data_IF_794612505762
#
_entry.id   IF_794612505762
#
_cell.length_a   1.000
_cell.length_b   1.000
_cell.length_c   1.000
_cell.angle_alpha   90.00
_cell.angle_beta   90.00
_cell.angle_gamma   90.00
#
_symmetry.space_group_name_H-M   'P 1'
#
loop_
_entity.id
_entity.type
_entity.pdbx_description
1 polymer ?
#
# COMPACT_ATOMS: atom_id res chain seq x y z
N UNK A 1 -88.68 8.02 37.39
CA UNK A 1 -90.02 8.16 37.15
C UNK A 1 -90.47 8.90 35.61
N UNK A 2 -91.27 8.34 34.40
CA UNK A 2 -90.95 9.11 33.38
C UNK A 2 -91.73 7.92 31.99
N UNK A 3 -92.94 7.73 32.00
CA UNK A 3 -93.21 6.55 31.17
C UNK A 3 -94.27 7.74 30.37
N UNK A 4 -94.57 6.31 29.13
CA UNK A 4 -94.40 7.29 26.99
C UNK A 4 -95.64 7.82 27.56
N UNK A 5 -96.36 8.49 28.45
CA UNK A 5 -98.00 8.93 28.20
C UNK A 5 -97.86 10.20 27.55
N UNK A 6 -98.02 10.19 26.17
CA UNK A 6 -98.57 11.35 25.71
C UNK A 6 -98.09 12.99 26.27
N UNK A 7 -96.97 13.40 25.81
CA UNK A 7 -95.95 14.56 25.80
C UNK A 7 -96.98 15.14 25.26
N UNK A 8 -97.66 15.14 23.94
CA UNK A 8 -98.17 16.24 23.44
C UNK A 8 -99.32 16.04 23.71
N UNK A 9 -100.35 15.42 24.50
CA UNK A 9 -101.43 15.90 25.50
C UNK A 9 -100.98 17.12 26.71
N UNK A 10 -100.25 16.67 26.99
CA UNK A 10 -99.48 17.44 28.57
C UNK A 10 -99.05 18.50 27.99
N UNK A 11 -98.36 18.76 27.04
CA UNK A 11 -97.85 20.37 26.04
C UNK A 11 -98.91 20.61 25.93
N UNK A 12 -100.33 20.42 25.37
CA UNK A 12 -101.55 21.07 25.04
C UNK A 12 -102.27 21.44 26.35
N UNK A 13 -102.40 20.94 27.14
CA UNK A 13 -102.86 21.70 28.85
C UNK A 13 -102.48 22.32 29.35
N UNK A 14 -100.78 22.24 29.08
CA UNK A 14 -99.58 23.32 29.48
C UNK A 14 -99.74 24.54 29.24
N UNK A 15 -100.07 24.08 27.97
CA UNK A 15 -99.84 25.84 26.76
C UNK A 15 -101.48 26.68 27.71
N UNK A 16 -102.23 25.74 27.25
CA UNK A 16 -103.77 25.89 27.57
C UNK A 16 -104.45 26.86 28.69
N UNK A 17 -103.71 26.04 29.68
CA UNK A 17 -103.73 26.86 31.65
C UNK A 17 -102.65 27.82 31.83
N UNK A 18 -101.78 27.56 30.94
CA UNK A 18 -100.59 28.90 31.41
C UNK A 18 -100.47 29.82 30.42
N UNK A 19 -101.52 29.91 29.10
CA UNK A 19 -101.07 31.27 28.29
C UNK A 19 -99.77 31.07 27.83
N UNK A 20 -98.58 30.29 27.72
CA UNK A 20 -97.33 30.15 27.12
C UNK A 20 -97.38 29.30 26.40
N UNK A 21 -96.57 29.63 25.40
CA UNK A 21 -96.03 28.52 24.52
C UNK A 21 -94.60 27.39 24.89
N UNK A 22 -95.69 26.23 24.77
CA UNK A 22 -94.76 24.91 25.65
C UNK A 22 -94.00 24.58 24.36
N UNK A 23 -92.84 24.05 24.27
CA UNK A 23 -91.91 23.72 23.29
C UNK A 23 -91.38 22.16 23.70
N UNK A 24 -91.65 21.47 23.22
CA UNK A 24 -91.19 19.91 23.60
C UNK A 24 -89.22 19.96 23.52
N UNK A 25 -88.48 19.39 24.43
CA UNK A 25 -87.25 19.87 23.83
C UNK A 25 -86.79 19.17 23.07
N UNK A 26 -86.44 19.07 21.93
CA UNK A 26 -86.03 18.05 20.80
C UNK A 26 -84.72 17.83 20.61
N UNK A 27 -84.14 17.34 21.56
CA UNK A 27 -81.95 16.93 21.48
C UNK A 27 -81.87 16.43 19.87
N UNK A 28 -82.34 15.59 19.48
CA UNK A 28 -81.97 14.76 18.36
C UNK A 28 -81.75 15.98 17.32
N UNK A 29 -82.67 16.90 16.99
CA UNK A 29 -82.45 17.92 16.06
C UNK A 29 -81.62 18.38 15.45
N UNK A 30 -79.97 18.63 16.13
CA UNK A 30 -79.05 18.93 15.61
C UNK A 30 -78.39 17.87 15.82
N UNK A 31 -78.19 16.35 15.59
CA UNK A 31 -77.28 15.36 15.76
C UNK A 31 -77.38 14.57 14.91
N UNK A 32 -76.35 14.28 14.16
CA UNK A 32 -76.07 13.13 13.26
C UNK A 32 -76.62 11.73 13.67
N UNK A 33 -77.06 11.20 13.48
CA UNK A 33 -78.04 9.92 13.96
C UNK A 33 -77.82 9.23 12.60
N UNK A 34 -76.89 9.21 11.75
CA UNK A 34 -76.25 8.03 10.67
C UNK A 34 -75.74 6.85 10.95
N UNK A 35 -75.19 7.33 11.75
CA UNK A 35 -74.49 6.32 12.64
C UNK A 35 -74.81 5.01 13.45
N UNK A 36 -75.94 5.20 13.68
CA UNK A 36 -76.69 4.74 14.94
C UNK A 36 -77.46 3.68 13.69
N UNK A 37 -77.74 3.72 12.54
CA UNK A 37 -77.85 2.80 11.20
C UNK A 37 -80.08 2.42 12.04
N UNK A 38 -79.95 0.96 12.12
CA UNK A 38 -81.60 0.55 12.39
C UNK A 38 -81.71 0.85 14.11
N UNK A 39 -81.14 1.10 14.80
CA UNK A 39 -81.67 1.56 16.02
C UNK A 39 -82.17 3.15 16.39
N UNK A 40 -81.97 4.06 14.94
CA UNK A 40 -82.09 5.53 14.99
C UNK A 40 -83.56 5.88 15.79
N UNK A 41 -84.57 4.98 15.07
CA UNK A 41 -85.56 5.07 15.62
C UNK A 41 -86.29 4.92 17.56
N UNK A 42 -85.63 4.12 17.98
CA UNK A 42 -85.80 3.89 18.92
C UNK A 42 -84.59 5.24 20.33
N UNK A 43 -83.46 5.22 19.70
CA UNK A 43 -83.23 6.62 20.42
C UNK A 43 -83.59 7.50 20.04
N UNK A 44 -84.63 7.63 19.02
CA UNK A 44 -85.51 9.66 19.02
C UNK A 44 -86.56 9.42 20.22
N UNK A 45 -87.05 8.10 20.46
CA UNK A 45 -88.08 7.38 20.67
C UNK A 45 -87.42 7.65 22.46
N UNK A 46 -86.40 7.41 22.74
CA UNK A 46 -85.54 7.73 24.57
C UNK A 46 -85.35 8.85 24.55
N UNK A 47 -84.82 9.91 22.97
CA UNK A 47 -83.79 11.19 23.28
C UNK A 47 -84.57 12.21 24.03
N UNK A 48 -85.67 12.58 24.98
CA UNK A 48 -85.97 13.54 25.48
C UNK A 48 -85.48 13.07 27.09
N UNK A 49 -85.70 11.78 27.33
CA UNK A 49 -85.18 11.42 28.81
C UNK A 49 -83.63 10.97 28.58
N UNK A 50 -82.67 11.54 27.70
CA UNK A 50 -81.36 11.41 28.04
C UNK A 50 -81.13 12.91 27.46
N UNK A 51 -81.65 14.19 27.43
CA UNK A 51 -81.06 14.95 26.98
C UNK A 51 -80.15 15.83 28.40
N UNK A 52 -80.23 15.10 29.25
CA UNK A 52 -79.04 15.77 30.56
C UNK A 52 -77.35 15.16 30.35
N UNK A 53 -77.68 13.85 29.91
CA UNK A 53 -76.29 13.19 29.73
C UNK A 53 -76.06 13.48 27.83
N UNK A 54 -76.75 13.38 27.04
CA UNK A 54 -76.35 14.20 25.77
C UNK A 54 -75.68 15.71 25.86
N UNK A 55 -76.34 16.63 27.08
CA UNK A 55 -76.08 17.89 27.65
C UNK A 55 -74.68 17.74 28.19
N UNK A 56 -74.41 17.05 29.00
CA UNK A 56 -72.90 16.45 29.82
C UNK A 56 -72.09 16.46 28.57
N UNK A 57 -72.33 15.13 27.76
CA UNK A 57 -71.49 14.70 26.90
C UNK A 57 -71.11 16.26 25.66
N UNK A 58 -72.03 16.81 25.22
CA UNK A 58 -71.59 18.05 24.34
C UNK A 58 -70.84 18.80 24.88
N UNK A 59 -70.62 18.66 25.91
CA UNK A 59 -70.11 19.93 26.62
C UNK A 59 -68.46 20.05 26.10
N UNK A 60 -68.48 21.16 25.08
CA UNK A 60 -67.06 21.73 24.65
C UNK A 60 -66.09 21.86 25.96
N UNK A 61 -64.90 21.34 25.61
CA UNK A 61 -63.36 21.78 27.08
C UNK A 61 -63.33 23.51 26.66
N UNK A 62 -64.12 24.45 27.89
CA UNK A 62 -63.93 26.21 27.31
C UNK A 62 -65.15 26.59 27.71
N UNK A 63 -66.25 26.32 27.22
CA UNK A 63 -67.05 27.06 27.76
C UNK A 63 -68.20 27.12 28.92
N UNK A 64 -68.05 28.16 29.60
CA UNK A 64 -68.37 28.43 31.29
C UNK A 64 -68.88 27.24 32.01
N UNK A 65 -67.67 26.68 32.58
CA UNK A 65 -68.09 24.98 33.28
C UNK A 65 -68.04 24.91 34.17
N UNK A 66 -69.01 24.74 35.17
CA UNK A 66 -69.35 24.96 37.10
C UNK A 66 -68.34 23.06 36.75
N UNK A 67 -67.10 23.56 37.38
CA UNK A 67 -66.52 21.94 37.67
C UNK A 67 -66.32 21.72 38.61
N UNK A 68 -66.94 20.73 39.61
CA UNK A 68 -67.04 20.14 40.70
C UNK A 68 -66.23 19.52 41.26
N UNK A 69 -65.28 19.29 40.18
CA UNK A 69 -63.44 18.34 40.52
C UNK A 69 -62.78 18.76 41.63
N UNK A 70 -62.73 18.61 42.74
CA UNK A 70 -61.32 18.98 43.42
C UNK A 70 -60.52 19.37 42.29
N UNK A 71 -59.84 20.44 42.40
CA UNK A 71 -58.45 21.08 41.80
C UNK A 71 -57.36 19.81 41.61
N UNK A 72 -57.24 19.21 42.63
CA UNK A 72 -56.11 18.16 43.45
C UNK A 72 -56.23 16.48 42.36
N UNK A 73 -57.40 16.41 42.21
CA UNK A 73 -58.18 15.32 41.05
C UNK A 73 -57.79 15.64 39.20
N UNK A 74 -57.57 16.97 39.31
CA UNK A 74 -57.50 17.70 37.98
C UNK A 74 -55.98 17.71 37.63
N UNK A 75 -54.92 18.44 38.32
CA UNK A 75 -53.86 17.78 38.20
C UNK A 75 -53.20 16.11 38.04
N UNK A 76 -53.48 15.52 38.69
CA UNK A 76 -53.44 13.87 38.08
C UNK A 76 -53.36 13.50 37.04
N UNK A 77 -54.65 13.50 36.25
CA UNK A 77 -55.13 13.67 35.00
C UNK A 77 -53.84 13.99 33.69
N UNK A 78 -53.54 15.34 33.98
CA UNK A 78 -52.68 16.23 33.40
C UNK A 78 -51.10 15.26 33.10
N UNK A 79 -51.11 14.63 34.31
CA UNK A 79 -49.15 13.84 34.56
C UNK A 79 -49.24 12.90 33.48
N UNK A 80 -50.35 12.02 33.42
CA UNK A 80 -50.16 10.68 32.81
C UNK A 80 -49.54 11.18 31.11
N UNK A 81 -50.39 12.03 30.81
CA UNK A 81 -50.61 11.72 29.22
C UNK A 81 -49.25 12.46 28.63
N UNK A 82 -48.18 13.00 29.28
CA UNK A 82 -46.52 13.70 29.49
C UNK A 82 -45.62 12.68 29.34
N UNK A 83 -46.16 11.61 30.46
CA UNK A 83 -44.83 10.62 30.59
C UNK A 83 -45.38 9.33 29.04
N UNK A 84 -46.58 9.35 28.50
CA UNK A 84 -46.85 8.49 27.40
C UNK A 84 -46.06 8.80 26.56
N UNK A 85 -46.72 10.40 26.11
CA UNK A 85 -46.31 11.13 24.61
C UNK A 85 -44.57 11.19 24.96
N UNK A 86 -44.07 11.20 26.01
CA UNK A 86 -42.22 10.84 26.25
C UNK A 86 -41.98 9.63 25.78
N UNK A 87 -42.65 8.69 26.33
CA UNK A 87 -42.75 7.02 25.74
C UNK A 87 -42.63 6.86 24.40
N UNK A 88 -43.71 7.39 23.74
CA UNK A 88 -43.25 7.33 22.63
C UNK A 88 -42.43 8.03 22.02
N UNK A 89 -42.50 8.99 22.11
CA UNK A 89 -41.52 9.92 21.14
C UNK A 89 -39.79 9.10 21.38
N UNK A 90 -39.46 8.84 23.05
CA UNK A 90 -38.14 7.63 22.93
C UNK A 90 -38.17 6.45 21.99
N UNK A 91 -39.26 5.86 22.05
CA UNK A 91 -39.49 4.60 21.32
C UNK A 91 -39.16 5.05 20.12
N UNK A 92 -39.77 5.89 19.34
CA UNK A 92 -39.89 6.48 17.99
C UNK A 92 -38.61 6.75 17.91
N UNK A 93 -37.44 7.36 18.11
CA UNK A 93 -36.27 7.85 18.49
C UNK A 93 -35.31 6.55 18.32
N UNK A 94 -35.60 5.74 19.09
CA UNK A 94 -34.89 4.43 19.18
C UNK A 94 -34.47 3.94 18.03
N UNK A 95 -36.29 3.33 17.22
CA UNK A 95 -36.52 2.77 15.86
C UNK A 95 -36.06 3.40 14.93
N UNK A 96 -35.98 4.82 15.17
CA UNK A 96 -34.99 5.76 13.97
C UNK A 96 -33.05 5.57 14.10
N UNK A 97 -32.95 4.92 15.34
CA UNK A 97 -31.76 4.85 15.57
C UNK A 97 -30.93 3.23 14.84
N UNK A 98 -31.98 2.54 15.41
CA UNK A 98 -31.91 0.86 14.98
C UNK A 98 -31.73 0.57 13.29
N UNK A 99 -32.82 1.58 13.02
CA UNK A 99 -33.15 1.61 11.10
C UNK A 99 -31.77 2.42 10.65
N UNK A 100 -31.55 3.79 11.08
CA UNK A 100 -30.45 4.33 10.92
C UNK A 100 -29.05 3.66 10.69
N UNK A 101 -28.91 2.37 11.71
CA UNK A 101 -27.65 1.46 12.15
C UNK A 101 -27.83 0.70 10.80
N UNK A 102 -28.97 0.01 10.78
CA UNK A 102 -28.51 -0.97 9.74
C UNK A 102 -28.52 -0.68 8.13
N UNK A 103 -29.04 0.60 7.83
CA UNK A 103 -28.92 1.00 6.57
C UNK A 103 -27.29 1.65 6.62
N UNK A 104 -26.71 2.31 7.40
CA UNK A 104 -25.28 2.49 7.42
C UNK A 104 -24.55 1.24 7.71
N UNK A 105 -25.07 0.15 8.12
CA UNK A 105 -24.19 -1.10 7.64
C UNK A 105 -24.37 -1.20 7.05
N UNK A 106 -25.49 -1.80 6.15
CA UNK A 106 -25.68 -2.38 4.54
C UNK A 106 -24.69 -1.23 3.58
N UNK A 107 -24.19 -0.23 3.84
CA UNK A 107 -23.78 0.66 3.24
C UNK A 107 -21.76 0.28 3.26
N UNK A 108 -21.42 0.27 4.79
CA UNK A 108 -20.01 -0.28 4.73
C UNK A 108 -19.72 -1.33 4.65
N UNK A 109 -20.77 -2.59 4.60
CA UNK A 109 -19.92 -4.16 4.55
C UNK A 109 -19.76 -3.83 2.73
N UNK A 110 -20.39 -3.65 2.06
CA UNK A 110 -19.62 -3.59 0.42
C UNK A 110 -18.17 -2.88 0.39
N UNK A 111 -18.32 -2.04 0.92
CA UNK A 111 -16.91 -1.04 0.91
C UNK A 111 -16.24 -1.89 2.38
N UNK A 112 -16.18 -2.21 3.11
CA UNK A 112 -15.29 -3.34 3.73
C UNK A 112 -14.58 -4.66 2.88
N UNK A 113 -15.78 -4.60 1.93
CA UNK A 113 -15.20 -6.17 1.06
C UNK A 113 -14.25 -5.76 0.11
N UNK A 114 -14.48 -4.86 -0.49
CA UNK A 114 -13.81 -3.97 -1.67
C UNK A 114 -12.50 -3.62 -1.34
N UNK A 115 -12.61 -3.08 -0.02
CA UNK A 115 -10.84 -2.84 0.93
C UNK A 115 -10.20 -3.62 0.63
N UNK A 116 -10.97 -5.22 1.18
CA UNK A 116 -10.27 -6.30 1.51
C UNK A 116 -9.90 -6.74 0.61
N UNK A 117 -10.66 -6.81 -0.90
CA UNK A 117 -10.37 -7.64 -2.41
C UNK A 117 -9.19 -6.48 -2.78
N UNK A 118 -9.06 -5.58 -2.75
CA UNK A 118 -7.89 -4.29 -3.22
C UNK A 118 -7.10 -5.03 -2.07
N UNK A 119 -6.92 -5.27 -1.21
CA UNK A 119 -5.66 -5.37 -0.33
C UNK A 119 -4.92 -6.94 -0.83
N UNK A 120 -6.32 -7.91 -0.84
CA UNK A 120 -5.71 -9.05 -1.60
C UNK A 120 -5.03 -9.06 -2.46
N UNK A 121 -5.53 -8.25 -3.82
CA UNK A 121 -5.31 -7.69 -4.80
C UNK A 121 -3.37 -7.74 -4.91
N UNK A 122 -3.57 -6.44 -4.53
CA UNK A 122 -2.17 -5.51 -3.95
C UNK A 122 -0.98 -6.82 -3.23
N UNK A 123 -1.59 -7.66 -2.07
CA UNK A 123 -0.80 -9.12 -1.58
C UNK A 123 -0.15 -9.86 -3.05
N UNK A 124 -1.06 -10.32 -3.94
CA UNK A 124 -1.05 -11.02 -4.81
C UNK A 124 -0.05 -10.26 -5.84
N UNK A 125 -0.08 -9.10 -6.43
CA UNK A 125 0.75 -8.50 -6.89
C UNK A 125 2.38 -8.29 -6.74
N UNK A 126 2.25 -7.82 -5.15
CA UNK A 126 3.88 -8.09 -4.43
C UNK A 126 5.29 -8.76 -4.92
N UNK A 127 4.84 -10.51 -4.88
CA UNK A 127 5.48 -11.07 -5.56
C UNK A 127 6.06 -10.83 -6.80
N UNK A 128 5.23 -10.79 -7.66
CA UNK A 128 5.46 -10.30 -8.99
C UNK A 128 6.55 -9.29 -9.31
N UNK A 129 5.98 -8.31 -8.40
CA UNK A 129 7.29 -7.09 -8.59
C UNK A 129 8.27 -7.22 -7.97
N UNK A 130 8.39 -8.40 -6.84
CA UNK A 130 9.90 -8.99 -6.83
C UNK A 130 10.31 -9.80 -7.20
N UNK A 131 9.82 -10.64 -8.15
CA UNK A 131 10.33 -10.96 -9.56
C UNK A 131 10.96 -10.44 -10.48
N UNK A 132 9.87 -9.19 -10.98
CA UNK A 132 10.54 -8.26 -11.60
C UNK A 132 11.31 -7.50 -11.67
N UNK A 133 11.92 -7.26 -10.25
CA UNK A 133 13.08 -5.98 -9.40
C UNK A 133 14.61 -7.63 -9.86
N UNK A 134 14.01 -8.60 -9.37
CA UNK A 134 15.09 -10.02 -9.26
C UNK A 134 15.55 -9.86 -11.10
N UNK A 135 14.29 -10.13 -11.56
CA UNK A 135 15.18 -10.33 -13.39
C UNK A 135 15.75 -8.85 -14.01
N UNK A 136 15.27 -8.10 -13.40
CA UNK A 136 15.95 -6.36 -13.56
C UNK A 136 17.32 -6.22 -13.62
N UNK A 137 17.63 -6.97 -11.91
CA UNK A 137 18.75 -7.02 -11.23
C UNK A 137 19.94 -7.48 -12.21
N UNK A 138 19.39 -9.27 -12.34
CA UNK A 138 19.54 -9.88 -13.57
C UNK A 138 20.44 -9.74 -14.50
N UNK A 139 19.19 -8.93 -15.04
CA UNK A 139 19.57 -8.05 -16.31
C UNK A 139 20.80 -6.86 -16.64
N UNK A 140 20.42 -6.30 -15.26
CA UNK A 140 21.64 -5.03 -15.04
C UNK A 140 23.13 -5.88 -14.93
N UNK A 141 22.98 -6.88 -14.64
CA UNK A 141 24.20 -7.57 -14.27
C UNK A 141 24.91 -8.10 -15.49
N UNK A 142 24.09 -8.63 -16.32
CA UNK A 142 24.67 -9.43 -17.45
C UNK A 142 24.81 -8.60 -18.71
N UNK A 143 24.02 -7.75 -18.83
CA UNK A 143 23.87 -7.01 -19.77
C UNK A 143 25.84 -6.03 -20.12
N UNK A 144 26.38 -5.79 -18.99
CA UNK A 144 27.70 -5.07 -19.44
C UNK A 144 28.56 -6.41 -20.23
N UNK A 145 28.32 -7.30 -19.45
CA UNK A 145 29.23 -8.91 -19.97
C UNK A 145 28.74 -9.02 -21.21
N UNK A 146 27.48 -9.19 -22.15
CA UNK A 146 27.19 -8.99 -23.47
C UNK A 146 27.47 -7.86 -24.36
N UNK A 147 27.46 -6.77 -23.91
CA UNK A 147 28.14 -5.24 -24.45
C UNK A 147 29.59 -5.67 -24.56
N UNK A 148 30.31 -5.98 -23.40
CA UNK A 148 31.96 -5.96 -23.65
C UNK A 148 31.76 -7.51 -24.80
N UNK A 149 31.41 -8.88 -24.72
CA UNK A 149 31.31 -9.83 -25.97
C UNK A 149 31.27 -9.11 -27.06
N UNK A 150 30.12 -7.87 -26.87
CA UNK A 150 29.91 -8.06 -28.38
C UNK A 150 31.12 -6.81 -28.89
N UNK A 151 31.70 -6.13 -28.15
CA UNK A 151 32.72 -5.81 -28.33
C UNK A 151 34.10 -6.14 -28.68
N UNK A 152 34.48 -7.14 -27.91
CA UNK A 152 35.06 -7.91 -28.11
C UNK A 152 35.48 -8.80 -29.49
N UNK A 153 34.02 -9.18 -29.63
CA UNK A 153 33.70 -10.13 -30.82
C UNK A 153 34.18 -9.23 -32.54
N UNK A 154 33.88 -7.61 -32.21
CA UNK A 154 34.09 -6.10 -33.45
C UNK A 154 35.89 -6.65 -33.35
N UNK A 155 36.49 -6.54 -32.39
CA UNK A 155 37.65 -6.45 -32.04
C UNK A 155 38.38 -7.59 -32.62
N UNK A 156 38.04 -9.06 -33.44
CA UNK A 156 38.83 -9.64 -33.24
C UNK A 156 40.36 -10.09 -33.92
N UNK A 157 40.71 -8.81 -34.47
CA UNK A 157 42.24 -8.91 -35.05
C UNK A 157 42.88 -7.96 -33.95
N UNK A 158 42.42 -7.29 -33.05
CA UNK A 158 43.24 -6.46 -31.88
C UNK A 158 43.71 -7.27 -30.90
N UNK A 159 43.19 -8.40 -30.53
CA UNK A 159 43.90 -9.04 -28.94
C UNK A 159 44.61 -10.41 -29.59
N UNK A 160 44.44 -11.01 -30.70
CA UNK A 160 45.91 -11.81 -31.22
C UNK A 160 46.95 -10.81 -31.42
N UNK A 161 47.01 -9.19 -31.94
CA UNK A 161 47.83 -8.68 -32.73
C UNK A 161 48.65 -8.40 -31.22
N UNK A 162 47.43 -7.81 -29.90
CA UNK A 162 48.67 -7.19 -28.73
C UNK A 162 49.05 -8.07 -28.09
N UNK A 163 48.41 -9.48 -28.10
CA UNK A 163 49.37 -10.84 -27.37
C UNK A 163 50.47 -11.20 -27.95
N UNK A 164 50.15 -10.81 -29.52
CA UNK A 164 51.63 -11.87 -30.24
C UNK A 164 52.87 -9.92 -30.25
N UNK A 165 52.48 -9.09 -30.11
CA UNK A 165 53.14 -7.77 -29.60
C UNK A 165 53.82 -8.02 -28.36
N UNK A 166 52.98 -8.45 -27.01
CA UNK A 166 53.08 -8.58 -25.74
C UNK A 166 54.29 -9.96 -26.01
N UNK A 167 53.94 -11.15 -26.54
CA UNK A 167 54.94 -12.12 -26.42
C UNK A 167 56.15 -12.07 -27.17
N UNK A 168 55.89 -11.15 -28.07
CA UNK A 168 57.48 -10.61 -28.47
C UNK A 168 58.28 -9.99 -27.74
N UNK A 169 57.76 -9.07 -26.69
CA UNK A 169 58.05 -7.70 -25.98
C UNK A 169 59.05 -8.88 -25.08
N UNK A 170 58.32 -9.70 -24.35
CA UNK A 170 58.45 -10.32 -23.31
C UNK A 170 59.94 -11.03 -23.43
N UNK A 171 60.80 -11.23 -22.43
CA UNK A 171 62.16 -11.70 -22.28
C UNK A 171 61.79 -13.34 -21.60
N UNK A 172 62.85 -14.03 -21.96
CA UNK A 172 62.34 -15.75 -21.20
C UNK A 172 62.12 -15.73 -20.35
N UNK A 173 62.60 -14.72 -19.52
CA UNK A 173 62.85 -14.85 -18.16
C UNK A 173 61.73 -14.30 -17.44
N UNK A 174 60.76 -13.47 -18.54
CA UNK A 174 59.33 -13.10 -17.50
C UNK A 174 58.34 -14.09 -18.33
N UNK A 175 57.09 -14.06 -17.27
CA UNK A 175 56.35 -15.11 -17.81
C UNK A 175 54.89 -14.48 -16.75
N UNK A 176 54.29 -14.16 -17.77
CA UNK A 176 52.52 -14.16 -17.22
C UNK A 176 51.91 -15.02 -16.47
N UNK A 177 50.78 -14.73 -15.79
CA UNK A 177 50.16 -15.19 -14.71
C UNK A 177 48.64 -15.01 -15.37
N UNK A 178 47.95 -13.56 -15.35
CA UNK A 178 47.18 -13.25 -15.65
C UNK A 178 47.26 -12.04 -16.61
N UNK A 179 46.16 -11.43 -17.59
CA UNK A 179 45.63 -10.12 -17.90
C UNK A 179 44.26 -10.22 -17.65
N UNK A 180 43.98 -8.98 -17.13
CA UNK A 180 42.45 -8.64 -16.36
C UNK A 180 42.52 -7.28 -17.37
N UNK A 181 41.30 -7.15 -18.19
CA UNK A 181 40.94 -6.15 -18.33
C UNK A 181 39.62 -5.64 -18.02
N UNK A 182 39.30 -4.41 -17.44
CA UNK A 182 38.76 -3.80 -16.43
C UNK A 182 38.19 -2.57 -17.16
N UNK A 183 37.17 -2.46 -17.35
CA UNK A 183 36.39 -0.79 -18.16
C UNK A 183 36.39 -0.04 -17.35
N UNK A 184 37.16 1.00 -17.72
CA UNK A 184 37.08 2.41 -17.04
C UNK A 184 36.61 3.65 -17.76
N UNK A 185 35.97 4.85 -16.97
CA UNK A 185 35.20 5.83 -17.74
C UNK A 185 35.48 6.19 -19.07
N UNK A 186 37.11 6.04 -18.73
CA UNK A 186 37.72 6.93 -20.26
C UNK A 186 38.41 5.66 -21.05
N UNK A 187 37.75 4.37 -20.93
CA UNK A 187 38.17 3.36 -21.88
C UNK A 187 38.40 2.25 -21.17
N UNK A 188 39.70 1.30 -21.40
CA UNK A 188 39.78 -0.28 -20.86
C UNK A 188 41.31 0.18 -20.03
N UNK A 189 41.54 -0.46 -18.88
CA UNK A 189 42.68 -0.64 -18.08
C UNK A 189 42.86 -2.12 -18.41
N UNK A 190 44.41 -2.24 -18.80
CA UNK A 190 44.45 -3.92 -18.93
C UNK A 190 45.64 -3.71 -17.33
N UNK A 191 45.44 -4.60 -16.30
CA UNK A 191 46.38 -4.99 -15.64
C UNK A 191 46.93 -6.66 -15.88
N UNK A 192 48.16 -6.68 -16.01
CA UNK A 192 48.97 -7.26 -16.33
C UNK A 192 50.06 -7.74 -15.20
N UNK A 193 49.86 -9.46 -14.98
CA UNK A 193 50.32 -9.90 -13.50
C UNK A 193 51.60 -11.07 -13.97
N UNK A 194 52.62 -11.16 -13.77
CA UNK A 194 53.29 -12.18 -13.94
C UNK A 194 54.83 -12.05 -13.10
N UNK A 195 55.78 -12.93 -13.15
CA UNK A 195 57.03 -13.10 -12.50
C UNK A 195 57.85 -13.20 -13.57
N UNK A 196 59.22 -12.56 -13.07
CA UNK A 196 60.34 -12.37 -13.45
C UNK A 196 61.04 -14.17 -13.35
N UNK A 197 61.45 -15.15 -13.52
CA UNK A 197 62.47 -16.35 -13.01
C UNK A 197 63.72 -16.05 -13.78
N UNK A 198 64.72 -15.94 -12.94
CA UNK A 198 66.28 -15.94 -13.87
C UNK A 198 66.91 -16.91 -12.54
N UNK A 199 68.26 -17.43 -12.92
CA UNK A 199 69.32 -18.14 -12.00
C UNK A 199 69.76 -17.07 -11.24
N UNK A 200 69.97 -15.75 -11.32
CA UNK A 200 70.19 -14.59 -10.39
C UNK A 200 69.20 -13.41 -10.50
N UNK A 201 69.39 -12.88 -8.96
CA UNK A 201 68.08 -11.66 -8.86
C UNK A 201 68.35 -10.55 -9.71
N UNK A 202 69.99 -10.17 -9.87
CA UNK A 202 69.97 -9.04 -10.40
C UNK A 202 69.56 -9.40 -12.07
N UNK A 203 69.78 -10.44 -12.49
CA UNK A 203 69.23 -10.65 -13.91
C UNK A 203 67.50 -10.76 -14.42
N UNK A 204 67.40 -11.33 -13.00
CA UNK A 204 65.62 -10.80 -13.11
C UNK A 204 64.83 -9.54 -13.34
N UNK A 205 65.83 -8.43 -12.45
CA UNK A 205 65.69 -7.34 -12.24
C UNK A 205 65.81 -6.57 -13.42
N UNK A 206 67.28 -7.45 -14.13
CA UNK A 206 67.31 -6.51 -15.54
C UNK A 206 66.65 -6.89 -16.67
N UNK A 207 65.96 -8.24 -16.65
CA UNK A 207 64.94 -8.41 -17.47
C UNK A 207 63.65 -7.44 -17.64
N UNK A 208 63.43 -6.90 -16.29
CA UNK A 208 61.83 -6.55 -16.09
C UNK A 208 61.96 -5.05 -16.29
N UNK A 209 63.22 -4.51 -16.42
CA UNK A 209 64.13 -3.60 -16.55
C UNK A 209 64.11 -2.58 -17.52
N UNK A 210 64.52 -3.95 -18.64
CA UNK A 210 64.44 -3.70 -20.52
C UNK A 210 63.19 -4.40 -20.82
N UNK A 211 62.34 -4.69 -19.55
CA UNK A 211 60.91 -5.03 -20.90
C UNK A 211 59.78 -4.12 -20.37
N UNK A 212 60.05 -3.37 -19.21
CA UNK A 212 58.76 -1.91 -19.23
C UNK A 212 59.07 -0.68 -20.09
N UNK A 213 60.36 -0.34 -20.71
CA UNK A 213 60.78 0.40 -21.64
C UNK A 213 60.22 0.12 -22.93
N UNK A 214 59.54 -0.93 -23.39
CA UNK A 214 59.74 -1.93 -24.43
C UNK A 214 58.46 -2.01 -24.38
N UNK A 215 57.56 -2.33 -23.56
CA UNK A 215 55.84 -2.35 -23.31
C UNK A 215 55.32 -0.84 -23.46
N UNK A 216 56.22 0.38 -23.03
CA UNK A 216 55.98 1.64 -22.99
C UNK A 216 55.88 2.43 -24.68
N UNK A 217 56.97 1.64 -25.55
CA UNK A 217 56.95 1.99 -26.64
C UNK A 217 56.06 1.30 -27.67
N UNK A 218 55.47 0.24 -27.50
CA UNK A 218 54.39 -0.27 -28.09
C UNK A 218 52.65 0.37 -28.17
N UNK A 219 52.61 0.30 -29.50
CA UNK A 219 51.40 1.06 -29.98
C UNK A 219 50.01 1.03 -28.71
N UNK A 220 50.05 -0.23 -28.30
CA UNK A 220 49.05 -0.72 -27.83
C UNK A 220 49.02 0.12 -26.08
N UNK A 221 49.79 0.15 -25.37
CA UNK A 221 49.67 0.55 -23.95
C UNK A 221 50.01 1.93 -24.18
N UNK A 222 49.24 2.76 -23.55
CA UNK A 222 49.37 4.43 -23.44
C UNK A 222 49.17 4.74 -21.93
N UNK A 223 50.16 4.93 -21.30
CA UNK A 223 49.64 5.91 -19.69
C UNK A 223 50.16 4.88 -18.73
N UNK A 224 51.27 4.33 -19.12
CA UNK A 224 51.53 2.84 -18.01
C UNK A 224 52.41 3.65 -16.86
N UNK A 225 52.25 4.78 -16.66
CA UNK A 225 53.08 5.62 -15.23
C UNK A 225 52.11 5.68 -14.49
N UNK A 226 50.83 5.69 -14.00
CA UNK A 226 50.21 5.35 -12.99
C UNK A 226 50.17 4.97 -11.71
N UNK A 227 51.12 3.78 -12.18
CA UNK A 227 51.71 3.01 -11.00
C UNK A 227 52.79 2.36 -11.41
N UNK A 228 54.01 2.74 -10.81
CA UNK A 228 55.20 2.11 -11.26
C UNK A 228 54.94 0.85 -10.64
N UNK A 229 55.72 0.26 -11.36
CA UNK A 229 55.69 -1.67 -10.59
C UNK A 229 56.46 -1.15 -8.96
N UNK A 230 55.54 -1.55 -8.33
CA UNK A 230 55.79 -1.56 -6.55
C UNK A 230 56.20 -2.98 -6.46
N UNK A 231 57.66 -2.87 -6.85
CA UNK A 231 59.19 -3.86 -6.52
C UNK A 231 58.76 -3.64 -4.72
N UNK A 232 57.56 -4.82 -4.50
CA UNK A 232 57.39 -4.94 -3.13
C UNK A 232 58.74 -4.36 -2.33
N UNK A 233 58.64 -3.29 -1.11
CA UNK A 233 59.95 -2.95 -0.44
C UNK A 233 60.47 -3.94 0.02
N UNK A 234 61.98 -4.33 -0.38
CA UNK A 234 62.34 -5.45 -0.16
C UNK A 234 61.73 -6.21 1.10
N UNK A 235 60.89 -6.73 1.32
CA UNK A 235 60.62 -7.59 2.63
C UNK A 235 60.03 -8.78 1.95
N UNK A 236 60.32 -9.32 0.98
CA UNK A 236 60.33 -10.99 0.75
C UNK A 236 60.98 -11.56 1.82
N UNK A 237 60.34 -12.01 2.33
CA UNK A 237 61.01 -13.38 3.00
C UNK A 237 61.76 -14.43 2.05
N UNK A 238 62.81 -13.73 2.21
CA UNK A 238 64.27 -14.65 1.82
C UNK A 238 63.86 -15.76 3.43
N UNK A 239 63.12 -17.05 3.23
CA UNK A 239 63.29 -17.64 4.22
C UNK A 239 64.12 -18.62 3.83
N UNK A 240 66.09 -18.49 4.57
CA UNK A 240 66.26 -19.29 4.09
C UNK A 240 65.92 -20.34 4.52
N UNK A 241 65.67 -21.47 3.44
CA UNK A 241 65.75 -23.00 4.23
C UNK A 241 66.37 -23.23 5.34
N UNK A 242 65.73 -23.39 6.18
CA UNK A 242 66.56 -23.14 7.67
C UNK A 242 67.40 -24.69 7.60
N UNK A 243 68.83 -24.29 7.15
CA UNK A 243 69.57 -25.17 7.35
C UNK A 243 69.72 -26.29 8.77
N UNK A 244 69.44 -27.04 8.45
CA UNK A 244 68.94 -28.55 9.60
C UNK A 244 71.29 -28.91 9.05
N UNK A 245 71.55 -28.75 10.29
CA UNK A 245 73.15 -29.64 9.77
C UNK A 245 72.83 -31.06 9.86
N UNK A 246 72.93 -31.47 9.04
CA UNK A 246 73.06 -33.07 9.11
C UNK A 246 72.40 -34.18 8.28
N UNK A 247 71.74 -33.80 7.53
CA UNK A 247 71.08 -34.30 6.77
C UNK A 247 71.77 -34.69 5.22
N UNK A 248 71.85 -36.25 5.19
CA UNK A 248 72.19 -36.52 3.60
C UNK A 248 71.88 -35.53 2.46
N UNK A 249 72.44 -35.39 1.76
CA UNK A 249 72.44 -34.18 0.25
C UNK A 249 72.03 -35.59 -0.76
N UNK A 250 70.00 -35.74 -0.91
CA UNK A 250 70.41 -35.96 -2.21
C UNK A 250 70.51 -35.00 -3.65
N UNK A 251 71.49 -35.56 -4.11
CA UNK A 251 71.90 -34.83 -5.32
C UNK A 251 70.86 -34.26 -6.38
N UNK A 252 69.39 -34.59 -6.37
CA UNK A 252 68.56 -34.59 -6.86
C UNK A 252 67.34 -33.41 -6.19
N UNK A 253 67.75 -33.13 -5.51
CA UNK A 253 66.97 -31.98 -4.19
C UNK A 253 67.90 -30.36 -4.63
N UNK A 254 69.01 -30.32 -5.42
CA UNK A 254 69.46 -29.55 -6.23
C UNK A 254 68.24 -28.86 -7.61
N UNK A 255 67.14 -28.74 -7.48
CA UNK A 255 66.51 -27.98 -8.21
C UNK A 255 66.95 -26.64 -7.92
N UNK A 256 67.83 -26.12 -9.19
CA UNK A 256 68.33 -24.50 -8.95
C UNK A 256 67.40 -23.48 -8.40
N UNK A 257 67.77 -22.94 -7.10
CA UNK A 257 67.01 -22.33 -6.55
C UNK A 257 66.93 -20.84 -7.37
N UNK A 258 65.87 -20.77 -8.33
CA UNK A 258 65.20 -19.34 -8.66
C UNK A 258 65.15 -18.34 -8.42
N UNK A 259 65.98 -17.48 -8.56
CA UNK A 259 65.06 -15.78 -8.00
C UNK A 259 63.62 -15.80 -8.57
N UNK A 260 62.49 -15.49 -7.67
CA UNK A 260 61.24 -15.45 -8.68
C UNK A 260 60.83 -14.14 -8.06
N UNK A 261 60.66 -13.10 -9.28
CA UNK A 261 60.29 -11.83 -8.57
C UNK A 261 58.66 -11.74 -9.16
N UNK A 262 58.00 -11.20 -8.75
CA UNK A 262 56.20 -10.88 -8.75
C UNK A 262 56.22 -9.29 -8.24
N UNK A 263 55.77 -9.20 -10.49
CA UNK A 263 55.38 -7.88 -11.01
C UNK A 263 53.96 -7.77 -11.24
N UNK A 264 52.94 -6.72 -10.98
CA UNK A 264 51.87 -6.01 -11.65
C UNK A 264 52.04 -4.94 -12.26
N UNK A 265 52.02 -4.56 -13.50
CA UNK A 265 51.84 -3.51 -14.25
C UNK A 265 50.31 -3.66 -14.85
N UNK A 266 49.82 -2.29 -14.32
CA UNK A 266 48.84 -1.86 -14.85
C UNK A 266 48.57 -0.43 -15.79
N UNK A 267 47.91 -0.21 -16.95
CA UNK A 267 48.13 0.25 -17.79
C UNK A 267 46.63 0.73 -18.98
N UNK A 268 46.91 2.17 -19.02
CA UNK A 268 45.11 2.40 -19.99
C UNK A 268 45.79 1.49 -21.40
N UNK A 269 44.41 1.16 -22.14
CA UNK A 269 44.80 0.78 -23.38
C UNK A 269 44.19 1.97 -24.15
N UNK A 270 44.75 2.10 -25.35
CA UNK A 270 44.45 3.32 -26.29
C UNK A 270 44.23 2.42 -27.20
N UNK A 271 42.48 1.51 -27.49
CA UNK A 271 41.82 1.82 -28.32
C UNK A 271 41.42 2.65 -29.69
N UNK A 272 42.35 3.83 -29.67
CA UNK A 272 41.33 5.20 -30.49
C UNK A 272 42.26 4.90 -31.95
N UNK A 273 42.75 3.25 -32.35
CA UNK A 273 43.23 2.81 -33.91
C UNK A 273 42.45 2.50 -34.52
N UNK A 274 41.31 1.55 -33.71
CA UNK A 274 40.78 0.25 -34.72
C UNK A 274 39.08 1.06 -35.09
N UNK A 275 38.87 1.83 -34.31
CA UNK A 275 37.02 2.68 -35.15
C UNK A 275 37.48 3.24 -36.33
N UNK A 276 37.31 2.93 -37.45
CA UNK A 276 37.35 3.64 -38.13
C UNK A 276 36.49 4.99 -38.11
N UNK A 277 37.64 6.51 -38.41
CA UNK A 277 36.17 7.15 -38.23
C UNK A 277 34.95 7.49 -38.93
N UNK A 278 33.97 6.71 -39.19
CA UNK A 278 32.53 6.59 -39.72
C UNK A 278 31.55 6.19 -38.30
N UNK A 279 31.96 5.76 -37.56
CA UNK A 279 30.93 5.16 -35.98
C UNK A 279 30.93 6.03 -35.00
N UNK A 280 31.24 7.68 -35.00
CA UNK A 280 30.75 8.27 -33.89
C UNK A 280 29.75 9.30 -34.11
N UNK A 281 28.98 8.71 -34.77
CA UNK A 281 27.12 9.26 -34.79
C UNK A 281 26.23 8.74 -35.03
N UNK A 282 25.55 8.08 -34.27
CA UNK A 282 24.29 7.64 -33.50
C UNK A 282 23.78 7.21 -32.41
#
# INVERSE_FOLDING_TARGET
>A
MGGEGDLGAIQEVLETTLGIRVEVFEPTRFLDLTPLGGEQAEFQERAPALAIAIGLAMRRVGEHTINLLPKDLQTRRGVNSGKIAAGVAAAGFLSLLVVGHQQLSARVEPLRQTLRALEGEKSALRPRLEELQKAQQERAYVQPGLLFLEQVRWHGRFWPEMLRELSALAPKEVRFQSLEVTRVPEGYQVSLRGEAMSKDLPEAVAALTQFYPQLRKSPFFVDLLSQLPQVPAWGGNLSPAAGRPGGIRDPQADAEEMAKLDFVISGKLRLRLLFPPGLQGG
#
